data_IF_290012098994
#
_entry.id   IF_290012098994
#
_cell.length_a   1.000
_cell.length_b   1.000
_cell.length_c   1.000
_cell.angle_alpha   90.00
_cell.angle_beta   90.00
_cell.angle_gamma   90.00
#
_symmetry.space_group_name_H-M   'P 1'
#
loop_
_entity.id
_entity.type
_entity.pdbx_description
1 polymer ?
#
# COMPACT_ATOMS: atom_id res chain seq x y z
N UNK A 1 21.43 7.75 -7.02
CA UNK A 1 21.92 8.70 -7.57
C UNK A 1 21.03 10.06 -8.11
N UNK A 2 20.32 9.59 -8.98
CA UNK A 2 18.85 10.14 -9.75
C UNK A 2 18.10 10.64 -8.51
N UNK A 3 17.27 9.39 -7.97
CA UNK A 3 16.06 9.31 -6.78
C UNK A 3 16.52 10.61 -6.01
N UNK A 4 17.76 10.26 -5.18
CA UNK A 4 18.22 10.88 -3.82
C UNK A 4 18.57 12.03 -4.06
N UNK A 5 19.05 12.62 -5.37
CA UNK A 5 19.04 13.96 -5.35
C UNK A 5 17.65 15.01 -5.70
N UNK A 6 16.61 14.07 -6.72
CA UNK A 6 14.99 14.81 -6.62
C UNK A 6 14.76 14.50 -4.93
N UNK A 7 14.98 13.57 -4.27
CA UNK A 7 13.94 13.87 -3.11
C UNK A 7 14.93 14.44 -2.03
N UNK A 8 16.17 15.23 -2.12
CA UNK A 8 17.09 16.35 -1.89
C UNK A 8 16.35 17.52 -2.15
N UNK A 9 15.69 17.50 -3.27
CA UNK A 9 15.58 18.84 -3.48
C UNK A 9 13.96 19.32 -3.72
N UNK A 10 13.52 18.22 -3.51
CA UNK A 10 11.55 18.45 -3.79
C UNK A 10 11.24 19.13 -2.32
N UNK A 11 10.24 20.17 -2.58
CA UNK A 11 9.56 20.23 -1.37
C UNK A 11 9.17 19.67 -0.46
N UNK A 12 9.26 19.86 0.82
CA UNK A 12 8.74 18.81 1.38
C UNK A 12 7.24 19.06 2.39
N UNK A 13 5.92 19.64 1.03
CA UNK A 13 5.16 19.77 1.11
C UNK A 13 4.12 18.59 0.14
N UNK A 14 2.90 18.41 0.55
CA UNK A 14 2.46 17.20 -0.43
C UNK A 14 2.66 17.57 -1.83
N UNK A 15 2.56 18.88 -2.31
CA UNK A 15 2.95 18.68 -3.83
C UNK A 15 4.12 18.79 -4.47
N UNK A 16 5.21 18.44 -3.48
CA UNK A 16 6.60 18.41 -3.56
C UNK A 16 7.12 16.54 -3.85
N UNK A 17 6.15 16.44 -2.54
CA UNK A 17 6.37 14.08 -2.33
C UNK A 17 5.20 13.81 -3.14
N UNK A 18 3.99 14.41 -3.65
CA UNK A 18 3.25 13.52 -4.85
C UNK A 18 3.90 14.47 -6.13
N UNK A 19 4.35 15.07 -6.28
CA UNK A 19 4.97 15.28 -7.89
C UNK A 19 3.65 16.35 -8.39
N UNK A 20 2.56 16.92 -7.74
CA UNK A 20 1.64 17.83 -8.59
C UNK A 20 0.55 16.71 -8.21
N UNK A 21 0.45 15.59 -7.82
CA UNK A 21 -0.71 14.94 -7.98
C UNK A 21 -1.19 14.70 -7.04
N UNK A 22 -0.82 15.78 -5.76
CA UNK A 22 -2.00 15.72 -4.70
C UNK A 22 -3.45 14.84 -4.70
N UNK A 23 -4.20 14.88 -5.93
CA UNK A 23 -5.57 14.70 -5.87
C UNK A 23 -5.73 13.02 -6.09
N UNK A 24 -6.56 12.23 -6.01
CA UNK A 24 -6.38 11.10 -6.78
C UNK A 24 -7.74 11.12 -7.50
N UNK A 25 -7.39 10.61 -9.20
CA UNK A 25 -8.25 11.05 -9.60
C UNK A 25 -9.02 9.45 -10.45
N UNK A 26 -9.83 9.48 -10.99
CA UNK A 26 -10.86 8.28 -11.69
C UNK A 26 -10.06 7.27 -12.39
N UNK A 27 -8.99 7.95 -13.13
CA UNK A 27 -8.02 7.27 -14.19
C UNK A 27 -7.33 6.11 -13.16
N UNK A 28 -6.58 6.88 -12.41
CA UNK A 28 -5.50 6.45 -11.04
C UNK A 28 -6.31 5.01 -10.74
N UNK A 29 -7.86 5.34 -9.72
CA UNK A 29 -8.43 4.10 -9.52
C UNK A 29 -8.77 2.93 -10.56
N UNK A 30 -9.06 3.22 -11.47
CA UNK A 30 -9.18 1.92 -12.85
C UNK A 30 -7.75 1.74 -13.16
N UNK A 31 -6.60 2.45 -12.79
CA UNK A 31 -5.52 2.14 -13.71
C UNK A 31 -5.04 0.96 -12.21
N UNK A 32 -5.18 1.38 -11.22
CA UNK A 32 -4.65 0.68 -9.98
C UNK A 32 -5.55 -0.64 -10.03
N UNK A 33 -7.14 -0.63 -10.08
CA UNK A 33 -7.93 -2.05 -10.25
C UNK A 33 -7.28 -2.52 -11.34
N UNK A 34 -7.55 -2.20 -12.51
CA UNK A 34 -6.49 -3.28 -13.72
C UNK A 34 -5.23 -3.97 -13.33
N UNK A 35 -4.40 -2.86 -12.51
CA UNK A 35 -2.93 -3.23 -12.32
C UNK A 35 -3.25 -4.32 -11.39
N UNK A 36 -4.14 -4.26 -10.10
CA UNK A 36 -3.79 -5.39 -9.24
C UNK A 36 -4.81 -6.55 -9.32
N UNK A 37 -5.68 -6.38 -10.42
CA UNK A 37 -6.27 -7.14 -11.30
C UNK A 37 -5.20 -8.58 -12.23
N UNK A 38 -4.93 -7.78 -12.87
CA UNK A 38 -3.61 -8.62 -13.40
C UNK A 38 -2.20 -9.54 -12.69
N UNK A 39 -2.19 -8.85 -11.70
CA UNK A 39 -1.25 -9.26 -10.71
C UNK A 39 -1.59 -10.95 -10.06
N UNK A 40 -3.24 -10.47 -9.74
CA UNK A 40 -3.91 -11.29 -9.49
C UNK A 40 -4.40 -12.82 -10.28
N UNK A 41 -4.07 -12.28 -11.63
CA UNK A 41 -4.16 -13.59 -12.27
C UNK A 41 -3.06 -14.56 -12.32
N UNK A 42 -3.40 -16.10 -12.80
CA UNK A 42 -2.16 -17.09 -13.22
C UNK A 42 -0.73 -16.54 -13.18
N UNK A 43 -0.79 -15.69 -14.52
CA UNK A 43 1.08 -15.45 -15.12
C UNK A 43 1.04 -13.92 -14.48
N UNK A 44 0.04 -13.65 -13.41
CA UNK A 44 0.27 -12.27 -13.09
C UNK A 44 1.72 -12.07 -11.98
N UNK A 45 2.25 -13.37 -11.78
CA UNK A 45 3.19 -13.48 -10.60
C UNK A 45 4.36 -13.89 -11.00
N UNK A 46 5.38 -14.55 -10.80
CA UNK A 46 6.42 -15.44 -11.20
C UNK A 46 6.04 -16.21 -10.14
N UNK A 47 6.60 -17.66 -10.50
CA UNK A 47 6.07 -18.53 -8.91
C UNK A 47 6.64 -18.15 -7.37
N UNK A 48 7.32 -17.65 -7.46
CA UNK A 48 7.97 -17.19 -5.93
C UNK A 48 7.29 -15.24 -5.93
N UNK A 49 6.83 -15.02 -7.02
CA UNK A 49 6.28 -13.58 -6.88
C UNK A 49 5.85 -13.27 -5.51
N UNK A 50 5.57 -11.70 -5.35
CA UNK A 50 5.05 -11.33 -4.39
C UNK A 50 4.47 -10.14 -4.25
N UNK A 51 3.54 -9.68 -3.83
CA UNK A 51 2.90 -8.20 -3.86
C UNK A 51 3.30 -7.66 -2.52
N UNK A 52 4.12 -6.53 -2.48
CA UNK A 52 4.55 -6.18 -0.71
C UNK A 52 3.44 -4.69 -1.21
N UNK A 53 2.55 -4.69 0.26
CA UNK A 53 2.07 -3.48 0.12
C UNK A 53 2.96 -2.63 1.49
N UNK A 54 3.37 -1.48 1.39
CA UNK A 54 3.80 -0.35 2.58
C UNK A 54 2.89 0.59 2.70
N UNK A 55 2.16 0.71 3.80
CA UNK A 55 1.57 1.85 4.41
C UNK A 55 1.45 2.35 5.55
N UNK A 56 1.18 3.62 5.89
CA UNK A 56 0.72 4.03 7.27
C UNK A 56 -0.69 3.46 7.70
N UNK A 57 -0.50 2.85 9.07
CA UNK A 57 -1.37 2.41 9.81
C UNK A 57 -1.70 2.93 11.28
N UNK A 58 -3.16 3.29 11.41
CA UNK A 58 -3.50 4.14 12.11
C UNK A 58 -3.43 3.22 13.90
N UNK A 59 -2.75 4.12 14.85
CA UNK A 59 -2.67 3.76 16.00
C UNK A 59 -3.87 3.44 16.67
N UNK A 60 -4.94 4.16 16.02
CA UNK A 60 -6.57 3.80 16.59
C UNK A 60 -6.83 2.81 16.27
N UNK A 61 -7.97 1.68 16.79
CA UNK A 61 -8.69 0.49 16.27
C UNK A 61 -9.49 1.08 14.87
N UNK A 62 -9.41 2.47 14.60
CA UNK A 62 -10.72 3.00 13.30
C UNK A 62 -9.65 3.72 12.69
N UNK A 63 -10.61 4.22 11.53
CA UNK A 63 -9.98 4.66 10.43
C UNK A 63 -10.52 5.93 10.21
N UNK A 64 -8.83 6.93 10.05
CA UNK A 64 -8.76 8.63 10.42
C UNK A 64 -8.81 8.60 9.12
N UNK A 65 -9.33 9.87 8.64
CA UNK A 65 -9.60 10.82 7.67
C UNK A 65 -8.90 12.34 7.37
N UNK A 66 -7.69 12.47 7.46
CA UNK A 66 -7.03 13.28 6.82
C UNK A 66 -7.87 14.69 5.87
N UNK A 67 -7.79 15.37 5.85
CA UNK A 67 -8.77 16.17 5.17
C UNK A 67 -8.63 17.39 4.68
N UNK A 68 -6.93 17.41 4.79
CA UNK A 68 -5.61 18.11 4.04
C UNK A 68 -4.67 17.69 3.07
N UNK A 69 -4.47 16.26 2.70
CA UNK A 69 -4.77 15.38 1.65
C UNK A 69 -5.34 14.42 1.46
N UNK A 70 -6.62 14.48 1.56
CA UNK A 70 -7.87 13.76 1.49
C UNK A 70 -7.74 12.17 1.29
N UNK A 71 -6.85 11.88 2.26
CA UNK A 71 -6.42 10.76 2.45
C UNK A 71 -7.26 9.97 3.73
N UNK A 72 -7.24 8.28 3.71
CA UNK A 72 -7.63 7.57 4.48
C UNK A 72 -6.76 6.62 5.39
N UNK A 73 -6.26 6.83 6.63
CA UNK A 73 -5.25 5.59 7.50
C UNK A 73 -5.89 5.01 7.94
N UNK A 74 -5.89 3.33 8.25
CA UNK A 74 -6.46 2.27 8.61
C UNK A 74 -6.07 1.56 9.74
N UNK A 75 -6.51 0.87 10.50
CA UNK A 75 -6.14 -0.20 11.40
C UNK A 75 -5.85 -1.23 10.68
N UNK A 76 -4.83 -1.87 11.79
CA UNK A 76 -4.32 -3.10 10.57
C UNK A 76 -5.41 -4.30 10.84
N UNK A 77 -5.78 -4.15 11.59
CA UNK A 77 -7.15 -5.41 11.68
C UNK A 77 -8.10 -5.34 10.11
N UNK A 78 -8.59 -4.14 9.70
CA UNK A 78 -9.28 -3.56 8.37
C UNK A 78 -8.24 -3.86 7.04
N UNK A 79 -7.24 -3.50 7.32
CA UNK A 79 -6.16 -3.92 6.44
C UNK A 79 -5.83 -5.39 5.96
N UNK A 80 -5.91 -6.16 7.41
CA UNK A 80 -5.85 -7.74 7.15
C UNK A 80 -7.02 -8.61 6.85
N UNK A 81 -8.27 -7.72 7.08
CA UNK A 81 -9.47 -7.97 6.33
C UNK A 81 -9.73 -7.84 5.22
N UNK A 82 -9.26 -7.06 4.46
CA UNK A 82 -8.97 -6.33 3.06
C UNK A 82 -8.59 -7.30 2.17
N UNK A 83 -6.59 -7.98 2.83
CA UNK A 83 -6.24 -8.58 2.40
C UNK A 83 -7.17 -10.07 1.98
N UNK A 84 -7.56 -10.68 3.16
CA UNK A 84 -8.66 -11.82 3.12
C UNK A 84 -9.71 -11.45 1.90
N UNK A 85 -10.39 -10.29 1.91
CA UNK A 85 -11.18 -10.56 0.84
C UNK A 85 -11.28 -9.88 -0.22
N UNK A 86 -9.66 -9.51 -1.06
CA UNK A 86 -9.04 -9.94 -1.98
C UNK A 86 -8.63 -11.03 -2.12
N UNK A 87 -8.52 -12.24 -1.13
CA UNK A 87 -8.04 -13.47 -1.68
C UNK A 87 -6.79 -13.69 -1.75
N UNK A 88 -6.00 -12.63 -1.10
CA UNK A 88 -4.76 -12.47 -0.89
C UNK A 88 -4.57 -13.18 0.76
N UNK A 89 -3.50 -13.83 0.99
CA UNK A 89 -2.50 -13.62 2.56
C UNK A 89 -1.27 -13.11 2.89
N UNK A 90 -1.09 -12.72 3.77
CA UNK A 90 0.05 -12.24 4.40
C UNK A 90 1.14 -13.65 4.43
N UNK A 91 2.23 -13.63 4.16
CA UNK A 91 3.30 -14.36 3.88
C UNK A 91 5.03 -13.45 4.55
N UNK A 92 5.03 -12.47 5.11
CA UNK A 92 5.62 -11.55 5.63
C UNK A 92 5.34 -10.65 5.67
N UNK A 93 5.74 -10.21 7.11
CA UNK A 93 5.26 -8.56 7.94
C UNK A 93 6.97 -8.18 8.60
N UNK A 94 6.48 -6.79 7.94
CA UNK A 94 8.10 -5.97 8.69
C UNK A 94 7.25 -4.68 9.14
N UNK A 95 7.96 -3.62 10.24
CA UNK A 95 7.79 -2.91 10.79
C UNK A 95 8.86 -1.55 10.50
N UNK A 96 8.72 -0.27 9.78
CA UNK A 96 9.62 0.26 9.45
C UNK A 96 10.02 0.82 11.05
N UNK A 97 11.51 0.69 10.97
CA UNK A 97 12.28 1.70 11.97
C UNK A 97 12.70 2.70 11.63
N UNK A 98 13.16 3.47 13.04
CA UNK A 98 13.80 4.67 12.69
C UNK A 98 12.77 6.15 12.50
N UNK A 99 11.48 5.96 12.55
CA UNK A 99 10.60 7.09 12.55
C UNK A 99 10.65 8.14 13.66
N UNK A 100 10.57 9.50 13.85
CA UNK A 100 9.97 10.26 14.48
C UNK A 100 8.71 10.38 15.78
N UNK A 101 8.92 10.33 16.56
CA UNK A 101 7.87 10.06 17.58
C UNK A 101 7.01 10.95 17.12
N UNK A 102 6.00 10.48 16.95
CA UNK A 102 4.58 11.20 16.50
C UNK A 102 4.07 11.07 15.14
N UNK A 103 4.92 10.35 14.34
CA UNK A 103 4.77 9.68 13.16
C UNK A 103 3.53 8.59 13.03
N UNK A 104 2.86 7.95 11.84
CA UNK A 104 1.81 7.07 11.94
C UNK A 104 3.25 5.70 11.73
N UNK A 105 2.68 4.98 12.35
CA UNK A 105 3.31 3.53 12.22
C UNK A 105 3.53 3.06 10.56
N UNK A 106 4.48 2.65 10.25
CA UNK A 106 4.37 2.30 8.86
C UNK A 106 4.80 0.65 9.03
N UNK A 107 4.15 0.25 8.05
CA UNK A 107 4.14 -1.23 7.96
C UNK A 107 4.39 -1.71 6.47
N UNK A 108 5.01 -2.91 6.55
CA UNK A 108 4.72 -3.60 5.36
C UNK A 108 4.58 -5.21 5.02
N UNK A 109 3.64 -5.65 4.23
CA UNK A 109 3.15 -6.95 4.34
C UNK A 109 3.67 -7.56 2.71
N UNK A 110 4.33 -8.55 2.46
CA UNK A 110 4.31 -9.55 1.47
C UNK A 110 3.31 -10.38 1.26
N UNK A 111 2.44 -10.27 0.26
CA UNK A 111 1.48 -10.93 -0.02
C UNK A 111 1.41 -12.11 -0.97
N UNK A 112 0.90 -12.87 -0.71
CA UNK A 112 0.48 -14.00 -1.92
C UNK A 112 -0.89 -14.06 -2.49
N UNK A 113 -1.19 -14.71 -3.76
CA UNK A 113 -2.78 -15.66 -3.82
C UNK A 113 -2.81 -16.42 -2.77
N UNK A 114 -4.52 -16.66 -2.40
CA UNK A 114 -4.36 -17.84 -1.81
C UNK A 114 -4.81 -18.50 -2.99
N UNK A 115 -4.21 -19.58 -2.94
CA UNK A 115 -4.10 -20.55 -4.24
C UNK A 115 -5.23 -21.84 -3.43
N UNK A 116 -6.04 -22.06 -4.11
CA UNK A 116 -7.39 -22.84 -3.87
C UNK A 116 -6.47 -24.23 -4.22
N UNK A 117 -6.22 -25.19 -3.19
CA UNK A 117 -6.07 -26.33 -3.89
C UNK A 117 -7.45 -27.61 -4.28
N UNK A 118 -8.55 -27.09 -4.36
CA UNK A 118 -9.50 -27.83 -5.42
C UNK A 118 -10.32 -26.85 -6.20
N UNK A 119 -10.34 -27.40 -7.78
CA UNK A 119 -11.31 -28.03 -8.71
C UNK A 119 -10.51 -27.83 -9.51
N UNK A 120 -10.39 -29.29 -9.71
CA UNK A 120 -10.20 -30.39 -10.61
C UNK A 120 -10.27 -31.84 -10.08
#
# INVERSE_FOLDING_TARGET
MQAEEFWSNASRDIDGMLGGFANLHVPDMRASKAFIKKLRAKDGLTEDGVIVFKDNLSAQQESEFDCEDYSWTRPESLVLDLFNRAGLRVVAENLQTGFPSGMYKVKMFALKPVTSKYVK
#
